data_IF_662778985901
#
_entry.id   IF_662778985901
#
_cell.length_a   1.000
_cell.length_b   1.000
_cell.length_c   1.000
_cell.angle_alpha   90.00
_cell.angle_beta   90.00
_cell.angle_gamma   90.00
#
_symmetry.space_group_name_H-M   'P 1'
#
loop_
_entity.id
_entity.type
_entity.pdbx_description
1 polymer ?
#
# COMPACT_ATOMS: atom_id res chain seq x y z
N UNK A 1 26.13 -12.55 6.33
CA UNK A 1 25.74 -11.35 5.67
C UNK A 1 24.47 -11.59 5.10
N UNK A 2 23.68 -10.45 5.40
CA UNK A 2 21.98 -10.78 4.15
C UNK A 2 22.87 -11.16 2.67
N UNK A 3 21.68 -12.49 2.42
CA UNK A 3 21.97 -12.68 1.01
C UNK A 3 21.56 -11.87 0.27
N UNK A 4 21.99 -11.54 -0.58
CA UNK A 4 21.77 -10.45 -2.02
C UNK A 4 20.52 -10.52 -2.76
N UNK A 5 19.80 -9.70 -2.46
CA UNK A 5 18.16 -9.95 -2.88
C UNK A 5 18.16 -10.52 -4.55
N UNK A 6 17.78 -11.46 -5.62
CA UNK A 6 17.90 -12.07 -6.03
C UNK A 6 16.68 -11.38 -7.09
N UNK A 7 15.05 -11.38 -6.92
CA UNK A 7 14.61 -10.36 -7.40
C UNK A 7 14.66 -8.69 -8.14
N UNK A 8 13.76 -8.89 -9.13
CA UNK A 8 14.42 -7.41 -9.46
C UNK A 8 13.61 -6.23 -8.39
N UNK A 9 12.69 -6.63 -8.38
CA UNK A 9 11.77 -6.07 -7.62
C UNK A 9 12.37 -5.31 -5.91
N UNK A 10 12.78 -6.84 -5.59
CA UNK A 10 13.62 -6.25 -3.96
C UNK A 10 14.73 -5.73 -4.40
N UNK A 11 15.80 -5.48 -5.21
CA UNK A 11 16.94 -5.28 -6.00
C UNK A 11 16.69 -3.29 -6.18
N UNK A 12 15.49 -3.21 -6.66
CA UNK A 12 14.98 -1.94 -6.83
C UNK A 12 15.13 -1.44 -5.51
N UNK A 13 14.36 -2.27 -4.49
CA UNK A 13 13.93 -1.54 -3.24
C UNK A 13 14.67 -1.17 -2.23
N UNK A 14 16.11 -1.89 -2.74
CA UNK A 14 17.25 -1.54 -1.85
C UNK A 14 18.57 -0.74 -3.10
N UNK A 15 18.02 -0.43 -4.02
CA UNK A 15 18.32 0.83 -4.87
C UNK A 15 19.59 0.01 -5.66
N UNK A 16 19.73 -1.50 -5.58
CA UNK A 16 20.28 -2.08 -6.63
C UNK A 16 20.32 -2.07 -8.19
N UNK A 17 21.64 -2.06 -8.88
CA UNK A 17 21.52 -2.26 -10.13
C UNK A 17 20.08 -3.42 -10.38
N UNK A 18 19.74 -2.75 -11.81
CA UNK A 18 18.38 -4.60 -12.13
C UNK A 18 18.27 -4.18 -13.33
N UNK A 19 18.03 -5.82 -14.39
CA UNK A 19 18.09 -5.90 -15.55
C UNK A 19 16.51 -4.93 -16.37
N UNK A 20 15.70 -4.72 -15.86
CA UNK A 20 14.58 -4.16 -15.92
C UNK A 20 14.00 -3.32 -14.69
N UNK A 21 13.76 -2.05 -15.34
CA UNK A 21 12.82 -1.74 -14.06
C UNK A 21 11.62 -2.56 -13.48
N UNK A 22 11.56 -2.87 -12.41
CA UNK A 22 10.54 -3.72 -11.88
C UNK A 22 9.12 -3.04 -12.05
N UNK A 23 7.99 -3.59 -12.30
CA UNK A 23 6.82 -3.19 -12.09
C UNK A 23 5.98 -4.22 -11.45
N UNK A 24 4.73 -2.95 -10.73
CA UNK A 24 3.26 -3.88 -9.83
C UNK A 24 2.45 -2.89 -9.97
N UNK A 25 1.24 -3.25 -9.39
CA UNK A 25 -0.40 -2.12 -9.58
C UNK A 25 -0.45 -2.20 -8.18
N UNK A 26 -0.89 -1.31 -7.56
CA UNK A 26 -1.93 -1.22 -6.29
C UNK A 26 -3.36 -1.60 -7.04
N UNK A 27 -3.80 -2.65 -6.21
CA UNK A 27 -4.90 -3.24 -6.56
C UNK A 27 -4.93 -4.10 -7.73
N UNK A 28 -3.95 -4.51 -8.16
CA UNK A 28 -3.71 -5.42 -9.34
C UNK A 28 -4.49 -6.79 -9.25
N UNK A 29 -4.98 -6.93 -7.84
CA UNK A 29 -5.80 -8.38 -7.92
C UNK A 29 -7.12 -7.57 -7.80
N UNK A 30 -8.25 -7.39 -8.39
CA UNK A 30 -9.43 -6.76 -7.69
C UNK A 30 -10.07 -7.08 -9.29
N UNK A 31 -11.09 -5.91 -8.81
CA UNK A 31 -12.48 -5.93 -9.90
C UNK A 31 -12.52 -5.93 -11.49
N UNK A 32 -11.23 -5.93 -11.91
CA UNK A 32 -11.19 -5.45 -13.48
C UNK A 32 -10.86 -6.97 -14.21
N UNK A 33 -10.57 -7.64 -13.16
CA UNK A 33 -9.84 -9.25 -13.46
C UNK A 33 -11.31 -10.21 -13.14
N UNK A 34 -11.54 -10.71 -14.66
CA UNK A 34 -12.79 -11.86 -14.15
C UNK A 34 -12.95 -13.04 -13.90
N UNK A 35 -11.54 -13.56 -13.47
CA UNK A 35 -11.32 -14.35 -12.49
C UNK A 35 -11.73 -13.96 -11.64
N UNK A 36 -11.19 -12.84 -10.77
CA UNK A 36 -11.64 -12.17 -9.39
C UNK A 36 -13.37 -12.36 -9.42
N UNK A 37 -13.68 -11.44 -10.67
CA UNK A 37 -15.56 -11.18 -10.68
C UNK A 37 -16.05 -13.09 -10.33
N UNK A 38 -15.44 -13.88 -10.55
CA UNK A 38 -16.01 -14.77 -10.54
C UNK A 38 -15.81 -15.39 -9.45
N UNK A 39 -15.54 -15.30 -8.24
CA UNK A 39 -15.05 -16.07 -6.95
C UNK A 39 -15.85 -14.51 -6.49
N UNK A 40 -15.98 -13.17 -6.46
CA UNK A 40 -16.49 -12.41 -5.77
C UNK A 40 -18.25 -12.14 -6.66
N UNK A 41 -18.91 -12.96 -7.21
CA UNK A 41 -20.25 -13.42 -7.52
C UNK A 41 -21.00 -13.83 -5.94
N UNK A 42 -19.93 -14.71 -5.85
CA UNK A 42 -20.26 -16.03 -4.51
C UNK A 42 -19.82 -15.50 -2.83
N UNK A 43 -18.86 -14.48 -2.93
CA UNK A 43 -18.17 -14.04 -1.86
C UNK A 43 -18.29 -12.76 -1.35
N UNK A 44 -18.43 -12.26 -0.18
CA UNK A 44 -18.26 -11.08 0.19
C UNK A 44 -16.93 -10.90 0.06
N UNK A 45 -16.18 -9.30 0.33
CA UNK A 45 -14.61 -8.55 0.41
C UNK A 45 -14.25 -9.73 1.92
N UNK A 46 -14.69 -9.95 2.97
CA UNK A 46 -14.85 -10.15 4.33
C UNK A 46 -13.98 -11.51 4.17
N UNK A 47 -15.51 -12.18 3.37
CA UNK A 47 -15.48 -13.53 3.56
C UNK A 47 -14.50 -14.32 2.50
N UNK A 48 -13.46 -14.22 1.88
CA UNK A 48 -12.74 -14.10 0.83
C UNK A 48 -11.27 -13.93 1.36
N UNK A 49 -11.22 -12.57 2.64
CA UNK A 49 -10.13 -12.54 3.41
C UNK A 49 -9.64 -13.44 4.84
N UNK A 50 -11.29 -14.04 4.91
CA UNK A 50 -10.88 -15.11 5.91
C UNK A 50 -11.50 -16.17 5.34
N UNK A 51 -11.16 -16.50 4.13
CA UNK A 51 -10.50 -17.71 3.89
C UNK A 51 -9.05 -17.73 3.02
N UNK A 52 -7.96 -18.51 3.38
CA UNK A 52 -6.98 -18.48 3.36
C UNK A 52 -6.43 -19.10 1.70
N UNK A 53 -7.31 -19.88 1.04
CA UNK A 53 -6.94 -20.56 0.11
C UNK A 53 -7.49 -19.73 -1.19
N UNK A 54 -8.88 -18.80 -0.89
CA UNK A 54 -9.16 -17.74 -1.80
C UNK A 54 -8.81 -16.57 -1.68
N UNK A 55 -7.90 -15.91 -0.44
CA UNK A 55 -7.37 -14.91 -0.73
C UNK A 55 -6.01 -15.19 -1.55
N UNK A 56 -5.36 -16.51 -1.24
CA UNK A 56 -4.15 -16.63 -1.96
C UNK A 56 -4.67 -17.08 -3.43
N UNK A 57 -5.55 -17.17 -3.73
CA UNK A 57 -5.52 -17.82 -5.44
C UNK A 57 -5.53 -16.31 -6.20
N UNK A 58 -6.52 -15.10 -5.53
CA UNK A 58 -6.92 -13.86 -5.74
C UNK A 58 -5.59 -13.47 -5.95
N UNK A 59 -4.66 -13.35 -4.86
CA UNK A 59 -3.65 -12.94 -4.79
C UNK A 59 -2.51 -13.30 -5.94
N UNK A 60 -2.60 -14.23 -6.32
CA UNK A 60 -1.81 -15.33 -7.42
C UNK A 60 -2.06 -14.81 -8.96
N UNK A 61 -3.20 -14.81 -9.03
CA UNK A 61 -4.02 -14.23 -10.79
C UNK A 61 -3.09 -12.90 -11.36
N UNK A 62 -2.96 -12.11 -10.86
CA UNK A 62 -2.16 -10.91 -11.30
C UNK A 62 -0.96 -11.27 -12.00
N UNK A 63 0.21 -12.58 -10.64
CA UNK A 63 1.20 -12.48 -11.10
C UNK A 63 1.05 -13.09 -12.27
N UNK A 64 0.36 -14.31 -12.58
CA UNK A 64 0.01 -15.37 -13.70
C UNK A 64 -0.56 -15.05 -14.77
N UNK A 65 -1.25 -13.38 -14.55
CA UNK A 65 -2.14 -13.49 -15.74
C UNK A 65 -1.40 -12.22 -16.85
N UNK A 66 -0.36 -11.00 -15.81
CA UNK A 66 0.11 -9.77 -16.03
C UNK A 66 1.82 -10.15 -16.13
N UNK A 67 2.43 -10.80 -15.64
CA UNK A 67 3.98 -11.09 -15.13
C UNK A 67 4.18 -9.97 -14.54
N UNK A 68 3.99 -9.37 -13.74
CA UNK A 68 4.30 -8.16 -12.56
C UNK A 68 5.88 -9.24 -11.81
N UNK A 69 6.21 -7.91 -11.24
CA UNK A 69 7.77 -8.55 -10.65
C UNK A 69 7.03 -8.01 -9.20
N UNK A 70 6.23 -8.49 -8.55
CA UNK A 70 5.78 -8.54 -7.08
C UNK A 70 4.29 -8.99 -7.34
N UNK A 71 4.10 -9.69 -6.05
CA UNK A 71 2.55 -9.98 -5.75
C UNK A 71 2.35 -8.67 -4.47
N UNK A 72 1.55 -8.40 -4.63
CA UNK A 72 0.73 -7.96 -3.14
C UNK A 72 -0.51 -8.73 -2.56
N UNK A 73 -0.38 -9.05 -0.99
CA UNK A 73 -1.57 -9.60 -0.56
C UNK A 73 -3.33 -9.06 -0.87
N UNK A 74 -4.08 -10.26 -1.33
CA UNK A 74 -5.30 -9.40 -1.39
C UNK A 74 -5.78 -9.94 -0.01
N UNK A 75 -6.05 -8.28 0.79
CA UNK A 75 -6.74 -8.28 2.11
C UNK A 75 -7.21 -6.89 1.61
N UNK A 76 -7.37 -6.28 2.94
CA UNK A 76 -8.16 -4.88 2.97
C UNK A 76 -7.71 -3.88 4.33
N UNK A 77 -6.91 -2.98 4.26
CA UNK A 77 -6.32 -1.59 4.98
C UNK A 77 -7.13 -2.16 6.54
N UNK A 78 -8.37 -2.44 6.37
CA UNK A 78 -9.49 -1.81 7.27
C UNK A 78 -9.75 -3.58 8.29
N UNK A 79 -8.99 -4.81 8.28
CA UNK A 79 -9.53 -5.91 8.93
C UNK A 79 -9.06 -5.54 10.06
N UNK A 80 -8.03 -4.90 10.67
CA UNK A 80 -7.26 -4.94 11.83
C UNK A 80 -7.85 -4.53 12.54
N UNK A 81 -9.11 -3.73 12.18
CA UNK A 81 -10.25 -3.04 13.38
C UNK A 81 -11.08 -3.91 13.35
N UNK A 82 -11.36 -4.87 12.87
CA UNK A 82 -12.04 -5.72 13.32
C UNK A 82 -12.21 -6.71 14.77
N UNK A 83 -10.76 -6.77 15.23
CA UNK A 83 -10.52 -7.59 16.50
C UNK A 83 -10.60 -6.71 17.43
N UNK A 84 -10.50 -5.25 16.89
CA UNK A 84 -10.29 -3.83 17.94
C UNK A 84 -11.81 -3.81 18.22
N UNK A 85 -12.86 -4.50 17.96
CA UNK A 85 -14.06 -4.02 18.01
C UNK A 85 -14.70 -3.18 17.23
N UNK A 86 -14.90 -3.18 15.97
CA UNK A 86 -15.40 -2.46 14.76
C UNK A 86 -15.81 -3.12 14.02
N UNK A 87 -17.22 -2.65 13.88
CA UNK A 87 -18.32 -3.34 13.30
C UNK A 87 -18.09 -2.56 11.58
N UNK A 88 -17.46 -3.16 10.66
CA UNK A 88 -16.75 -3.03 9.45
C UNK A 88 -18.14 -3.75 8.45
N UNK A 89 -18.10 -3.04 7.26
CA UNK A 89 -19.37 -3.90 6.53
C UNK A 89 -18.45 -2.92 5.46
N UNK A 90 -19.20 -3.68 3.78
CA UNK A 90 -18.45 -3.60 2.63
C UNK A 90 -19.42 -3.42 1.54
N UNK A 91 -20.64 -1.78 1.96
CA UNK A 91 -21.66 -2.06 1.37
C UNK A 91 -21.32 -2.06 -0.27
N UNK A 92 -22.38 -2.59 -1.30
CA UNK A 92 -22.27 -2.42 -2.41
C UNK A 92 -22.58 -0.74 -3.01
N UNK A 93 -21.52 -0.75 -3.60
CA UNK A 93 -22.05 0.93 -4.32
C UNK A 93 -21.32 1.65 -3.01
N UNK A 94 -21.16 2.10 -1.52
CA UNK A 94 -20.94 2.89 -0.76
C UNK A 94 -19.45 2.58 -0.34
N UNK A 95 -18.88 1.59 -0.61
CA UNK A 95 -17.53 1.30 0.09
C UNK A 95 -17.78 0.50 1.29
N UNK A 96 -16.62 0.84 2.13
CA UNK A 96 -16.44 0.56 3.84
C UNK A 96 -16.86 1.62 4.86
N UNK A 97 -18.43 0.79 5.30
CA UNK A 97 -19.34 1.28 6.16
C UNK A 97 -18.78 1.02 7.96
N UNK A 98 -19.13 1.94 8.89
CA UNK A 98 -18.18 1.66 10.27
C UNK A 98 -19.26 2.20 10.97
N UNK A 99 -20.17 0.91 11.21
CA UNK A 99 -21.63 1.30 12.41
C UNK A 99 -21.27 1.76 13.86
N UNK A 100 -20.18 1.36 14.46
CA UNK A 100 -19.77 2.09 15.44
C UNK A 100 -18.67 3.04 15.42
N UNK A 101 -18.60 4.18 14.78
CA UNK A 101 -17.38 4.83 14.14
C UNK A 101 -17.41 6.02 15.76
N UNK A 102 -16.11 5.81 16.09
CA UNK A 102 -15.55 6.70 17.13
C UNK A 102 -16.38 8.48 17.44
N UNK A 103 -16.70 8.47 18.50
CA UNK A 103 -17.61 10.04 18.62
C UNK A 103 -16.74 10.47 20.00
N UNK A 104 -16.18 9.70 21.21
CA UNK A 104 -15.65 10.32 21.97
C UNK A 104 -14.82 9.60 22.91
N UNK A 105 -13.87 10.55 23.84
CA UNK A 105 -12.68 9.23 24.43
C UNK A 105 -13.08 8.01 25.20
N UNK A 106 -13.86 7.58 25.44
CA UNK A 106 -14.39 6.33 25.50
C UNK A 106 -14.52 5.41 24.54
N UNK A 107 -14.92 5.66 23.64
CA UNK A 107 -15.25 4.80 22.55
C UNK A 107 -13.26 4.63 22.06
N UNK A 108 -12.56 5.39 22.21
CA UNK A 108 -11.29 5.07 21.91
C UNK A 108 -10.60 4.37 22.72
N UNK A 109 -11.18 4.67 24.34
CA UNK A 109 -10.45 3.42 25.15
C UNK A 109 -11.17 2.24 25.13
N UNK A 110 -12.57 1.83 24.69
CA UNK A 110 -13.10 0.83 24.73
C UNK A 110 -12.39 0.26 23.06
N UNK A 111 -11.80 0.20 22.84
CA UNK A 111 -10.83 -0.16 21.52
C UNK A 111 -10.05 -1.62 22.14
N UNK A 112 -9.89 -2.63 21.74
CA UNK A 112 -9.53 -3.92 22.20
C UNK A 112 -7.81 -3.88 21.85
N UNK A 113 -7.00 -4.41 22.13
CA UNK A 113 -5.85 -5.08 21.74
C UNK A 113 -5.52 -5.77 20.66
N UNK A 114 -4.99 -6.09 19.64
CA UNK A 114 -5.03 -6.98 18.48
C UNK A 114 -3.61 -7.86 18.84
N UNK A 115 -4.10 -9.31 18.55
CA UNK A 115 -2.89 -10.48 18.58
C UNK A 115 -2.89 -10.86 17.37
N UNK A 116 -2.08 -10.37 16.10
CA UNK A 116 -2.52 -10.59 14.81
C UNK A 116 -2.63 -12.24 14.59
N UNK A 117 -1.57 -12.89 15.31
CA UNK A 117 -1.34 -14.28 15.26
C UNK A 117 -3.19 -15.01 15.40
N UNK A 118 -3.59 -14.76 16.59
CA UNK A 118 -4.86 -15.24 16.27
C UNK A 118 -5.89 -14.57 15.78
N UNK A 119 -6.12 -13.42 15.65
CA UNK A 119 -7.64 -12.82 15.41
C UNK A 119 -7.13 -11.84 13.83
N UNK A 120 -6.28 -12.12 12.97
CA UNK A 120 -5.64 -12.24 11.39
C UNK A 120 -5.35 -13.58 11.22
N UNK A 121 -5.69 -14.63 12.30
CA UNK A 121 -4.69 -16.43 11.46
C UNK A 121 -5.03 -16.26 10.10
N UNK A 122 -6.27 -15.97 9.87
CA UNK A 122 -6.52 -16.33 7.77
C UNK A 122 -5.34 -15.82 7.08
N UNK A 123 -5.19 -14.60 7.38
CA UNK A 123 -4.43 -13.53 6.66
C UNK A 123 -2.82 -13.87 6.95
N UNK A 124 -2.54 -14.25 7.50
CA UNK A 124 -1.22 -14.90 7.60
C UNK A 124 -1.40 -16.09 7.21
N UNK A 125 -2.00 -17.13 7.39
CA UNK A 125 -1.72 -18.58 6.82
C UNK A 125 -2.26 -17.94 5.48
N UNK A 126 -3.05 -17.07 4.85
CA UNK A 126 -2.86 -16.41 3.14
C UNK A 126 -1.60 -16.42 2.61
N UNK A 127 -0.84 -15.48 3.53
CA UNK A 127 0.68 -15.15 2.91
C UNK A 127 1.78 -16.60 3.30
N UNK A 128 1.66 -17.24 4.11
CA UNK A 128 1.73 -18.85 4.09
C UNK A 128 1.76 -19.15 2.41
N UNK A 129 0.50 -19.68 2.51
CA UNK A 129 0.07 -20.55 0.68
C UNK A 129 0.89 -19.52 -0.07
N UNK A 130 0.51 -18.49 -0.34
CA UNK A 130 0.90 -17.60 -1.36
C UNK A 130 2.45 -17.46 -1.90
N UNK A 131 3.50 -17.76 -0.62
CA UNK A 131 4.96 -17.70 -0.35
C UNK A 131 5.29 -18.76 -1.13
N UNK A 132 4.74 -19.68 -0.57
CA UNK A 132 5.09 -21.44 -1.33
C UNK A 132 5.03 -21.20 -2.51
N UNK A 133 3.72 -20.78 -3.20
CA UNK A 133 3.25 -21.15 -4.72
C UNK A 133 3.82 -20.22 -5.31
N UNK A 134 4.19 -19.03 -4.69
CA UNK A 134 5.66 -18.56 -5.44
C UNK A 134 6.83 -18.30 -5.64
N UNK A 135 7.17 -19.64 -5.31
CA UNK A 135 8.56 -20.02 -4.66
C UNK A 135 9.37 -19.85 -6.12
N UNK A 136 10.54 -18.87 -6.02
CA UNK A 136 11.39 -18.36 -6.71
C UNK A 136 10.84 -17.10 -7.88
N UNK A 137 9.60 -17.03 -8.08
CA UNK A 137 9.16 -16.44 -8.85
C UNK A 137 9.36 -14.99 -8.92
N UNK A 138 7.98 -14.51 -8.14
CA UNK A 138 8.15 -12.90 -7.67
C UNK A 138 7.84 -12.69 -5.87
N UNK A 139 8.46 -11.86 -5.73
CA UNK A 139 8.08 -11.62 -3.69
C UNK A 139 6.74 -11.04 -3.54
N UNK A 140 6.36 -11.56 -2.52
CA UNK A 140 4.94 -10.97 -1.76
C UNK A 140 4.99 -10.00 -0.71
N UNK A 141 4.48 -8.90 -1.27
CA UNK A 141 4.52 -7.36 -0.29
C UNK A 141 3.33 -8.07 0.34
N UNK A 142 3.63 -7.77 1.66
CA UNK A 142 2.13 -7.16 2.89
C UNK A 142 2.33 -5.90 2.71
N UNK A 143 0.83 -5.45 3.87
CA UNK A 143 0.46 -4.32 4.09
C UNK A 143 -0.49 -3.96 5.54
N UNK A 144 -0.69 -2.87 5.57
CA UNK A 144 -1.25 -2.34 6.38
C UNK A 144 -1.87 -0.82 5.77
N UNK A 145 -3.10 -0.48 6.93
CA UNK A 145 -3.46 1.22 7.00
C UNK A 145 -2.15 1.91 7.58
N UNK A 146 -1.84 2.97 6.86
CA UNK A 146 -1.53 4.16 8.27
C UNK A 146 -2.65 5.09 8.83
N UNK A 147 -1.71 5.19 10.00
CA UNK A 147 -2.93 5.47 11.17
C UNK A 147 -3.76 6.59 11.18
N UNK A 148 -3.07 7.67 10.25
CA UNK A 148 -3.92 8.83 9.93
C UNK A 148 -5.53 7.64 9.16
N UNK A 149 -4.86 7.11 8.38
CA UNK A 149 -6.17 6.89 7.24
C UNK A 149 -6.72 5.99 8.05
N UNK A 150 -6.96 5.23 8.86
CA UNK A 150 -7.59 4.27 10.07
C UNK A 150 -8.07 4.80 10.94
N UNK A 151 -7.42 5.94 11.86
CA UNK A 151 -8.20 7.25 12.49
C UNK A 151 -9.41 7.67 11.78
N UNK A 152 -9.29 8.19 10.51
CA UNK A 152 -10.10 8.59 9.49
C UNK A 152 -11.17 7.74 9.52
N UNK A 153 -11.05 6.53 9.01
CA UNK A 153 -12.23 5.80 8.61
C UNK A 153 -13.15 5.62 9.83
N UNK A 154 -12.41 5.31 10.93
CA UNK A 154 -13.15 5.43 12.57
C UNK A 154 -14.33 6.38 12.98
N UNK A 155 -13.65 7.47 12.61
CA UNK A 155 -13.77 8.85 12.52
C UNK A 155 -15.38 9.31 12.27
N UNK A 156 -14.88 9.07 10.48
CA UNK A 156 -15.98 9.49 9.60
C UNK A 156 -17.02 8.65 9.76
N UNK A 157 -16.57 7.44 9.69
CA UNK A 157 -17.54 6.19 9.61
C UNK A 157 -17.74 5.44 8.64
N UNK A 158 -16.46 5.89 7.60
CA UNK A 158 -16.38 5.68 6.53
C UNK A 158 -15.26 6.60 5.74
N UNK A 159 -15.81 6.39 3.93
CA UNK A 159 -14.97 7.47 3.42
C UNK A 159 -15.55 8.88 3.34
N UNK A 160 -14.50 10.09 3.13
CA UNK A 160 -14.70 10.93 3.88
C UNK A 160 -14.05 12.28 2.74
N UNK A 161 -14.23 13.35 2.07
CA UNK A 161 -14.02 14.62 1.41
C UNK A 161 -13.06 15.45 2.02
N UNK A 162 -13.55 15.60 3.15
CA UNK A 162 -12.85 16.49 3.76
C UNK A 162 -12.26 16.21 5.18
N UNK A 163 -12.65 15.13 5.74
CA UNK A 163 -11.50 14.31 7.25
C UNK A 163 -12.47 15.52 8.41
N UNK A 164 -13.82 16.36 8.36
CA UNK A 164 -13.78 17.30 9.03
C UNK A 164 -13.74 16.90 11.00
N UNK A 165 -14.30 15.66 11.15
CA UNK A 165 -14.17 14.85 12.31
C UNK A 165 -13.11 14.83 12.88
N UNK A 166 -12.20 14.09 11.68
CA UNK A 166 -10.79 13.83 12.24
C UNK A 166 -10.24 14.89 12.76
N UNK A 167 -10.30 15.75 11.91
CA UNK A 167 -9.30 17.51 11.95
C UNK A 167 -9.91 17.96 13.23
N UNK A 168 -10.94 17.85 13.38
CA UNK A 168 -11.58 18.77 14.45
C UNK A 168 -11.16 17.60 15.72
N UNK A 169 -11.03 16.36 16.25
CA UNK A 169 -10.61 15.43 17.32
C UNK A 169 -9.18 15.74 17.65
N UNK A 170 -8.51 15.82 16.44
CA UNK A 170 -6.89 16.20 16.41
C UNK A 170 -6.62 17.16 16.82
N UNK A 171 -7.77 18.10 16.80
CA UNK A 171 -6.80 19.89 17.05
C UNK A 171 -7.86 20.04 18.52
N UNK A 172 -8.82 20.08 18.71
CA UNK A 172 -9.55 20.00 20.05
C UNK A 172 -9.64 19.26 21.18
N UNK A 173 -8.98 17.78 21.05
CA UNK A 173 -8.55 17.03 22.15
C UNK A 173 -7.48 16.05 21.43
N UNK A 174 -5.86 16.74 21.76
CA UNK A 174 -4.87 16.14 21.27
C UNK A 174 -4.39 14.68 22.36
N UNK A 175 -5.18 15.01 23.34
CA UNK A 175 -4.68 14.03 24.32
C UNK A 175 -5.58 12.33 23.65
N UNK A 176 -6.95 12.37 23.35
CA UNK A 176 -7.91 11.72 22.79
C UNK A 176 -7.47 11.13 21.40
N UNK A 177 -6.92 11.97 20.61
CA UNK A 177 -5.96 11.71 19.46
C UNK A 177 -4.86 10.96 19.70
N UNK A 178 -3.55 11.64 20.68
CA UNK A 178 -2.86 10.97 21.12
C UNK A 178 -2.86 9.26 21.13
N UNK A 179 -4.18 9.09 22.35
CA UNK A 179 -4.28 7.43 22.55
C UNK A 179 -5.09 7.14 21.66
N UNK A 180 -5.45 7.59 20.37
CA UNK A 180 -6.18 6.59 19.14
C UNK A 180 -5.13 6.41 18.33
N UNK A 181 -4.12 6.78 18.12
CA UNK A 181 -3.03 7.08 17.30
C UNK A 181 -1.91 6.24 17.69
N UNK A 182 -1.35 5.91 19.41
CA UNK A 182 -1.24 4.94 19.60
C UNK A 182 -1.16 3.69 19.84
N UNK A 183 -2.79 3.70 20.06
CA UNK A 183 -3.70 2.02 19.59
C UNK A 183 -3.30 2.03 18.69
N UNK A 184 -3.91 2.61 17.19
CA UNK A 184 -3.65 2.38 15.77
C UNK A 184 -2.30 1.90 15.55
N UNK A 185 -1.29 2.46 16.17
CA UNK A 185 0.22 2.02 15.49
C UNK A 185 0.83 0.96 16.16
N UNK A 186 0.37 0.59 17.40
CA UNK A 186 0.66 -0.43 17.96
C UNK A 186 0.22 -1.61 17.20
N UNK A 187 -1.25 -1.72 16.66
CA UNK A 187 -1.84 -3.11 15.96
C UNK A 187 -0.95 -2.88 14.53
N UNK A 188 -1.00 -1.32 13.98
CA UNK A 188 -0.30 -1.73 12.54
C UNK A 188 0.98 -2.33 12.42
N UNK A 189 1.90 -1.72 13.98
CA UNK A 189 3.13 -2.41 14.13
C UNK A 189 3.35 -4.08 14.24
N UNK A 190 2.58 -4.67 15.12
CA UNK A 190 2.59 -5.92 15.41
C UNK A 190 1.63 -6.64 13.91
N UNK A 191 1.09 -5.87 13.41
CA UNK A 191 0.56 -6.66 11.89
C UNK A 191 0.85 -7.28 11.07
N UNK A 192 2.05 -5.95 10.67
CA UNK A 192 2.68 -5.60 9.91
C UNK A 192 4.16 -6.78 9.73
N UNK A 193 4.61 -6.90 11.31
CA UNK A 193 5.49 -7.56 11.53
C UNK A 193 4.91 -8.93 11.77
N UNK A 194 4.10 -9.61 11.81
CA UNK A 194 3.27 -10.91 11.84
C UNK A 194 3.10 -11.09 10.12
N UNK A 195 2.88 -10.10 9.47
CA UNK A 195 2.71 -10.00 8.32
C UNK A 195 4.45 -10.62 7.25
N UNK A 196 5.29 -9.95 8.05
CA UNK A 196 6.73 -11.06 7.23
C UNK A 196 7.21 -11.95 8.44
N UNK A 197 6.88 -11.55 9.66
CA UNK A 197 6.95 -13.33 9.70
C UNK A 197 6.34 -14.72 9.85
N UNK A 198 5.19 -14.44 8.79
CA UNK A 198 4.45 -15.35 8.52
C UNK A 198 4.83 -15.44 6.86
N UNK A 199 5.75 -14.71 5.97
CA UNK A 199 6.49 -14.86 4.80
C UNK A 199 6.73 -13.39 4.08
N UNK A 200 5.79 -12.45 4.00
CA UNK A 200 5.85 -11.32 3.10
C UNK A 200 7.62 -10.64 3.40
N UNK A 201 7.70 -10.40 1.98
CA UNK A 201 9.20 -10.06 2.21
C UNK A 201 9.40 -8.56 1.38
N UNK A 202 8.52 -7.71 1.69
CA UNK A 202 8.21 -6.18 1.74
C UNK A 202 7.49 -5.52 2.50
N UNK A 203 6.65 -4.99 2.80
CA UNK A 203 5.80 -4.57 3.34
C UNK A 203 5.49 -2.82 2.86
N UNK A 204 4.07 -2.40 2.96
CA UNK A 204 4.04 -1.28 2.36
C UNK A 204 2.92 -0.15 4.02
N UNK A 205 2.86 0.42 3.95
CA UNK A 205 2.01 1.34 4.73
C UNK A 205 1.29 2.08 3.67
N UNK A 206 0.02 1.95 3.42
CA UNK A 206 -1.25 2.65 2.93
C UNK A 206 -1.55 4.02 3.93
N UNK A 207 -1.04 4.95 3.79
CA UNK A 207 -1.49 6.31 4.82
C UNK A 207 -2.27 7.23 3.47
N UNK A 208 -3.29 6.87 2.67
CA UNK A 208 -3.83 7.26 1.56
C UNK A 208 -4.25 8.68 1.87
N UNK A 209 -4.89 9.22 2.93
CA UNK A 209 -5.36 10.24 3.09
C UNK A 209 -4.01 11.20 3.84
N UNK A 210 -3.40 11.72 4.22
CA UNK A 210 -1.92 12.18 4.57
C UNK A 210 -2.34 13.41 4.02
N UNK A 211 -2.40 13.88 2.70
CA UNK A 211 -2.35 14.80 1.89
C UNK A 211 -3.60 15.67 1.91
N UNK A 212 -4.50 15.44 2.80
CA UNK A 212 -5.51 16.06 3.05
C UNK A 212 -4.98 17.19 4.44
N UNK A 213 -3.50 16.79 4.81
CA UNK A 213 -2.83 17.62 5.99
C UNK A 213 -2.26 18.68 5.32
N UNK A 214 -2.25 19.74 6.04
CA UNK A 214 -0.53 21.05 6.19
C UNK A 214 0.61 20.23 6.45
N UNK A 215 1.87 20.18 5.73
CA UNK A 215 2.90 19.59 6.38
C UNK A 215 3.07 19.59 7.83
N UNK A 216 2.98 20.81 8.79
CA UNK A 216 3.18 21.32 10.08
C UNK A 216 2.02 20.00 10.62
N UNK A 217 0.65 19.83 10.12
CA UNK A 217 -0.04 19.21 11.02
C UNK A 217 0.12 17.84 10.91
N UNK A 218 0.75 17.45 9.64
CA UNK A 218 1.63 15.98 9.40
C UNK A 218 2.26 15.69 10.57
N UNK A 219 3.29 16.60 10.39
CA UNK A 219 4.54 16.75 11.02
C UNK A 219 3.85 16.57 13.18
N UNK A 220 3.07 17.10 13.43
CA UNK A 220 2.89 17.14 14.49
C UNK A 220 2.30 15.98 15.13
N UNK A 221 1.19 15.71 13.99
CA UNK A 221 -0.16 14.54 14.67
C UNK A 221 0.11 13.42 14.18
N UNK A 222 0.89 13.14 12.91
CA UNK A 222 0.89 12.14 12.23
C UNK A 222 2.58 11.29 12.07
N UNK A 223 3.30 12.07 12.03
CA UNK A 223 4.41 11.27 11.60
C UNK A 223 4.98 10.87 12.73
N UNK A 224 5.07 11.22 13.98
CA UNK A 224 5.24 10.54 14.75
C UNK A 224 5.30 9.30 15.13
N UNK A 225 3.64 8.72 14.91
CA UNK A 225 2.99 7.23 14.99
C UNK A 225 3.52 6.36 13.65
N UNK A 226 3.38 7.12 12.53
CA UNK A 226 4.37 6.60 11.18
C UNK A 226 5.71 5.93 11.47
N UNK A 227 6.32 7.30 12.33
CA UNK A 227 8.28 6.53 12.65
C UNK A 227 7.58 5.62 13.57
N UNK A 228 7.19 5.20 14.37
CA UNK A 228 7.13 4.04 15.35
C UNK A 228 6.62 2.67 14.39
N UNK A 229 6.00 3.08 14.05
CA UNK A 229 5.53 1.81 13.38
C UNK A 229 7.14 1.43 11.97
N UNK A 230 7.65 2.34 11.33
CA UNK A 230 8.88 1.99 10.43
C UNK A 230 9.48 1.52 11.61
N UNK A 231 10.03 1.63 12.58
CA UNK A 231 10.94 1.72 13.88
C UNK A 231 10.86 0.41 14.44
N UNK A 232 9.90 0.13 14.58
CA UNK A 232 9.56 -1.26 15.03
C UNK A 232 9.70 -2.79 13.93
N UNK A 233 9.49 -2.14 12.41
CA UNK A 233 9.61 -2.51 11.53
C UNK A 233 11.08 -3.04 11.18
N UNK A 234 12.58 -2.45 11.78
CA UNK A 234 13.76 -2.59 11.37
C UNK A 234 14.32 -3.90 11.47
N UNK A 235 14.17 -4.44 12.67
CA UNK A 235 14.64 -6.04 12.83
C UNK A 235 14.22 -7.08 11.90
N UNK A 236 12.73 -6.58 11.39
CA UNK A 236 12.83 -7.34 10.10
C UNK A 236 13.50 -7.68 8.69
N UNK A 237 14.40 -6.63 8.54
CA UNK A 237 14.87 -6.70 7.51
C UNK A 237 14.57 -6.62 5.74
N UNK A 238 13.32 -6.07 5.75
CA UNK A 238 12.93 -6.44 4.42
C UNK A 238 12.30 -4.92 4.01
N UNK A 239 12.31 -4.62 2.74
CA UNK A 239 11.90 -3.12 2.28
C UNK A 239 10.65 -2.47 3.01
N UNK A 240 10.04 -1.40 3.04
CA UNK A 240 9.63 -1.09 3.64
C UNK A 240 9.05 0.60 2.98
N UNK A 241 7.47 0.49 2.26
CA UNK A 241 7.28 1.24 1.65
C UNK A 241 6.37 2.14 2.28
N UNK A 242 6.03 3.72 2.12
CA UNK A 242 5.45 4.08 2.30
C UNK A 242 4.41 4.88 1.62
N UNK A 243 3.59 4.80 1.50
CA UNK A 243 2.71 5.52 -0.06
C UNK A 243 1.49 6.30 0.84
N UNK A 244 1.70 8.07 0.45
CA UNK A 244 0.09 8.50 0.29
C UNK A 244 -0.26 9.37 -0.73
N UNK A 245 -1.47 10.01 -1.14
CA UNK A 245 -2.12 10.47 -1.88
C UNK A 245 -2.20 12.40 -1.81
N UNK A 246 -1.85 12.68 -3.00
CA UNK A 246 -1.87 14.09 -2.70
C UNK A 246 -0.70 14.62 -1.35
N UNK A 247 0.48 13.97 -1.70
CA UNK A 247 1.48 14.26 -0.42
C UNK A 247 3.18 14.79 -1.49
N UNK A 248 2.75 15.50 -2.52
CA UNK A 248 3.84 16.53 -2.77
C UNK A 248 4.28 17.28 -1.83
N UNK A 249 3.49 17.83 -0.79
CA UNK A 249 3.98 18.74 -0.57
C UNK A 249 4.77 18.16 1.43
N UNK A 250 4.41 16.82 1.58
CA UNK A 250 5.04 16.24 2.53
C UNK A 250 6.02 15.35 1.94
N UNK A 251 6.58 14.53 1.06
CA UNK A 251 7.36 13.98 1.01
C UNK A 251 8.70 13.78 1.43
N UNK A 252 9.24 14.89 1.96
CA UNK A 252 10.28 14.89 2.64
C UNK A 252 10.16 14.69 4.43
N UNK A 253 9.20 14.52 4.62
CA UNK A 253 8.70 14.09 5.87
C UNK A 253 7.74 12.88 6.05
N UNK A 254 7.82 12.28 4.74
CA UNK A 254 7.45 11.19 4.74
C UNK A 254 8.48 10.14 4.55
N UNK A 255 9.27 10.44 4.20
CA UNK A 255 10.99 10.21 4.11
C UNK A 255 11.62 10.14 5.57
N UNK A 256 11.46 11.10 6.43
CA UNK A 256 11.58 11.45 7.48
C UNK A 256 11.05 10.58 8.40
N UNK A 257 9.86 10.28 8.52
CA UNK A 257 8.91 9.32 9.11
C UNK A 257 9.51 7.85 8.99
N UNK A 258 9.88 7.55 7.83
CA UNK A 258 10.06 5.75 7.57
C UNK A 258 10.48 5.41 5.97
N UNK A 259 10.70 4.44 5.88
CA UNK A 259 10.61 4.00 4.74
C UNK A 259 12.08 3.90 3.88
N UNK A 260 12.23 2.70 2.98
CA UNK A 260 13.28 2.07 1.99
C UNK A 260 12.72 3.34 0.50
N UNK A 261 11.53 3.14 0.35
CA UNK A 261 10.92 3.41 -0.61
C UNK A 261 9.63 4.41 -0.19
N UNK A 262 9.35 5.67 -1.04
CA UNK A 262 8.68 6.88 -1.27
C UNK A 262 7.13 6.52 -2.06
N UNK A 263 6.49 5.93 -2.31
CA UNK A 263 5.50 5.90 -3.19
C UNK A 263 4.37 7.03 -3.21
N UNK A 264 4.98 7.52 -4.51
CA UNK A 264 3.79 8.70 -4.98
C UNK A 264 3.12 8.88 -6.41
N UNK A 265 2.29 9.83 -5.79
CA UNK A 265 0.49 9.50 -6.59
C UNK A 265 1.11 10.42 -7.91
N UNK A 266 0.04 9.90 -8.72
CA UNK A 266 -0.17 10.72 -10.20
C UNK A 266 -0.16 11.87 -10.33
N UNK A 267 -0.41 12.82 -9.20
CA UNK A 267 -0.38 14.14 -9.19
C UNK A 267 0.71 14.96 -9.54
N UNK A 268 1.71 14.11 -8.76
CA UNK A 268 3.07 14.56 -8.38
C UNK A 268 4.42 14.35 -9.43
N UNK A 269 5.01 15.13 -10.48
CA UNK A 269 5.84 14.54 -11.32
C UNK A 269 6.83 14.20 -10.64
N UNK A 270 7.41 12.61 -11.17
CA UNK A 270 8.37 11.90 -10.54
C UNK A 270 9.95 12.17 -10.60
N UNK A 271 10.00 13.12 -11.59
CA UNK A 271 11.49 13.61 -11.51
C UNK A 271 11.75 15.02 -10.06
N UNK A 272 10.50 15.88 -10.17
CA UNK A 272 10.51 16.66 -9.31
C UNK A 272 10.40 15.99 -8.06
N UNK A 273 9.52 14.56 -7.83
CA UNK A 273 9.50 14.12 -6.07
C UNK A 273 10.90 13.64 -5.88
N UNK A 274 11.55 12.84 -7.23
CA UNK A 274 13.00 12.54 -6.88
C UNK A 274 14.06 13.49 -6.62
N UNK A 275 13.79 15.09 -6.67
CA UNK A 275 14.85 16.27 -6.52
C UNK A 275 14.62 16.59 -4.95
N UNK A 276 12.97 16.43 -4.08
CA UNK A 276 12.38 16.74 -3.16
C UNK A 276 13.12 15.42 -1.80
N UNK A 277 13.63 14.39 -2.18
CA UNK A 277 13.23 13.00 -1.74
C UNK A 277 15.76 12.98 -1.92
N UNK A 278 15.87 13.24 -2.79
CA UNK A 278 17.28 12.64 -2.92
C UNK A 278 17.65 11.48 -3.46
N UNK A 279 18.38 10.94 -3.44
CA UNK A 279 19.10 9.14 -4.15
C UNK A 279 19.63 8.51 -2.89
N UNK A 280 19.59 8.95 -1.96
CA UNK A 280 18.94 7.50 -0.44
C UNK A 280 17.79 6.83 -0.42
N UNK A 281 16.65 6.92 -0.90
CA UNK A 281 16.00 6.59 -1.31
C UNK A 281 15.10 5.55 -2.77
N UNK A 282 14.44 4.87 -2.94
CA UNK A 282 13.67 4.08 -3.93
C UNK A 282 12.64 5.10 -3.84
N UNK A 283 11.61 4.97 -5.20
CA UNK A 283 10.70 6.02 -5.66
C UNK A 283 9.14 5.27 -6.34
N UNK A 284 8.53 5.04 -5.59
CA UNK A 284 7.16 3.74 -6.65
C UNK A 284 5.99 4.66 -7.04
N UNK A 285 6.20 4.38 -8.30
CA UNK A 285 5.38 5.14 -8.74
C UNK A 285 5.34 5.23 -10.70
N UNK A 286 4.67 6.21 -11.38
CA UNK A 286 3.54 6.92 -10.50
C UNK A 286 2.42 7.29 -11.48
N UNK A 287 2.27 5.88 -12.84
CA UNK A 287 0.88 6.55 -13.80
C UNK A 287 -0.53 6.89 -13.21
N UNK A 288 -0.96 7.66 -13.44
CA UNK A 288 -2.72 7.69 -13.19
C UNK A 288 -2.99 6.28 -13.78
N UNK A 289 -4.47 6.09 -12.71
CA UNK A 289 -4.96 4.65 -12.95
C UNK A 289 -5.85 4.80 -14.35
N UNK A 290 -6.53 6.76 -14.63
CA UNK A 290 -7.03 6.83 -15.47
C UNK A 290 -6.54 6.44 -17.21
N UNK A 291 -5.62 6.43 -17.36
CA UNK A 291 -4.75 6.73 -18.40
C UNK A 291 -4.60 5.47 -19.01
N UNK A 292 -5.66 3.94 -18.19
CA UNK A 292 -5.18 2.81 -18.53
C UNK A 292 -6.04 2.74 -19.50
N UNK A 293 -7.72 3.62 -19.51
CA UNK A 293 -8.71 3.80 -20.25
C UNK A 293 -8.09 4.64 -21.91
N UNK A 294 -6.90 5.12 -21.80
CA UNK A 294 -6.94 5.43 -23.03
C UNK A 294 -6.36 5.11 -24.24
N UNK A 295 -6.53 4.99 -25.75
CA UNK A 295 -5.83 4.73 -26.19
C UNK A 295 -4.57 4.56 -26.45
N UNK A 296 -3.77 3.04 -27.07
CA UNK A 296 -2.92 2.40 -26.84
C UNK A 296 -1.64 3.47 -26.93
N UNK A 297 -1.66 4.22 -27.65
CA UNK A 297 -0.40 5.23 -28.22
C UNK A 297 -0.46 6.31 -27.35
N UNK A 298 -1.60 6.49 -26.45
CA UNK A 298 -1.34 7.68 -25.74
C UNK A 298 -1.00 7.09 -24.12
N UNK A 299 -1.13 5.88 -23.90
CA UNK A 299 -1.12 5.14 -22.79
C UNK A 299 0.86 4.98 -22.67
N UNK A 300 0.96 4.89 -23.99
CA UNK A 300 2.56 4.29 -24.07
C UNK A 300 3.33 6.08 -23.83
N UNK A 301 2.85 6.99 -24.48
CA UNK A 301 3.33 7.88 -24.38
C UNK A 301 3.45 8.42 -22.60
N UNK A 302 2.53 8.65 -22.16
CA UNK A 302 2.50 8.75 -20.23
C UNK A 302 3.44 7.76 -19.85
N UNK A 303 3.54 6.26 -20.43
CA UNK A 303 4.44 5.00 -19.95
C UNK A 303 5.76 5.66 -19.73
N UNK A 304 5.98 6.07 -21.28
CA UNK A 304 7.71 6.78 -21.46
C UNK A 304 7.59 7.61 -21.12
N UNK A 305 6.81 8.53 -20.42
CA UNK A 305 7.24 9.87 -20.20
C UNK A 305 7.68 9.61 -18.43
N UNK A 306 7.02 8.25 -17.86
CA UNK A 306 7.53 8.48 -16.41
C UNK A 306 8.79 7.85 -16.31
N UNK A 307 9.14 6.78 -17.09
CA UNK A 307 10.96 5.92 -17.46
C UNK A 307 11.19 6.91 -17.54
N UNK A 308 10.83 8.20 -18.42
CA UNK A 308 12.43 9.34 -18.72
C UNK A 308 12.36 10.03 -17.43
N UNK A 309 11.47 10.45 -16.53
CA UNK A 309 11.58 11.15 -15.54
C UNK A 309 12.22 10.40 -14.47
N UNK A 310 11.85 9.05 -14.19
CA UNK A 310 12.63 8.19 -13.55
C UNK A 310 14.52 8.19 -13.89
N UNK A 311 14.75 7.91 -14.81
CA UNK A 311 15.86 8.75 -15.87
C UNK A 311 17.24 7.35 -15.67
N UNK A 312 16.08 6.24 -15.65
CA UNK A 312 17.54 4.98 -15.02
C UNK A 312 18.07 5.17 -13.90
N UNK A 313 17.09 6.22 -12.50
CA UNK A 313 18.12 6.20 -11.04
C UNK A 313 18.05 5.03 -10.71
N UNK A 314 18.69 4.02 -9.62
CA UNK A 314 18.28 2.97 -9.16
C UNK A 314 17.74 2.97 -8.20
N UNK A 315 16.58 2.41 -7.75
CA UNK A 315 15.67 2.52 -6.57
C UNK A 315 14.27 2.82 -7.38
N UNK A 316 14.20 3.29 -8.92
CA UNK A 316 12.59 3.18 -9.61
C UNK A 316 11.44 1.67 -9.45
N UNK A 317 10.22 1.96 -9.26
CA UNK A 317 9.33 1.05 -9.40
C UNK A 317 8.63 1.42 -9.64
N UNK A 318 7.92 0.73 -11.28
CA UNK A 318 6.78 1.19 -11.73
C UNK A 318 5.76 0.40 -11.14
N UNK A 319 5.03 2.20 -11.35
CA UNK A 319 3.52 1.49 -10.36
C UNK A 319 2.43 2.56 -10.82
N UNK A 320 1.27 2.13 -10.70
CA UNK A 320 0.26 3.31 -10.67
C UNK A 320 0.66 4.34 -9.53
N UNK A 321 -0.44 5.53 -9.50
CA UNK A 321 -0.35 6.72 -8.42
C UNK A 321 -1.67 6.35 -7.68
N UNK A 322 -2.48 5.38 -7.72
CA UNK A 322 -3.48 4.83 -6.97
C UNK A 322 -4.02 3.35 -7.46
N UNK A 323 -4.51 2.92 -6.90
CA UNK A 323 -5.15 1.66 -7.36
C UNK A 323 -5.89 1.51 -8.93
N UNK A 324 -5.50 0.41 -9.27
CA UNK A 324 -6.51 0.22 -10.42
C UNK A 324 -7.47 0.53 -10.21
N UNK A 325 -8.58 1.05 -11.30
CA UNK A 325 -10.07 0.79 -11.46
C UNK A 325 -11.05 -0.35 -11.79
N UNK A 326 -11.78 -0.26 -11.29
CA UNK A 326 -12.88 -1.61 -11.39
C UNK A 326 -13.36 -1.80 -13.00
N UNK A 327 -13.11 -1.18 -14.10
CA UNK A 327 -13.38 -1.13 -15.41
C UNK A 327 -12.20 -1.65 -16.33
N UNK A 328 -10.70 -1.44 -15.90
CA UNK A 328 -9.90 -1.24 -16.54
C UNK A 328 -9.26 -2.51 -17.45
N UNK A 329 -9.12 -2.15 -18.84
CA UNK A 329 -8.94 -3.49 -19.48
C UNK A 329 -7.63 -3.76 -19.17
N UNK A 330 -7.67 -5.20 -18.96
CA UNK A 330 -6.57 -6.09 -18.62
C UNK A 330 -5.51 -6.23 -19.46
N UNK A 331 -5.87 -6.29 -20.69
CA UNK A 331 -4.86 -6.10 -21.95
C UNK A 331 -4.05 -4.53 -21.57
N UNK A 332 -4.21 -3.91 -21.14
CA UNK A 332 -3.44 -2.24 -20.81
C UNK A 332 -2.63 -2.27 -20.53
N UNK A 333 -3.49 -2.85 -19.20
CA UNK A 333 -2.44 -3.45 -17.86
C UNK A 333 -1.23 -4.61 -18.28
N UNK A 334 -1.42 -5.50 -18.75
CA UNK A 334 -0.51 -6.23 -19.74
C UNK A 334 0.78 -5.57 -20.61
N UNK A 335 -0.10 -4.86 -21.18
CA UNK A 335 1.21 -3.59 -22.42
C UNK A 335 1.97 -2.95 -21.66
N UNK A 336 1.24 -1.99 -20.26
CA UNK A 336 2.55 -1.63 -19.52
C UNK A 336 3.95 -1.89 -19.00
N UNK A 337 3.33 -3.37 -18.59
CA UNK A 337 4.60 -4.57 -18.05
C UNK A 337 5.24 -4.88 -19.17
N UNK A 338 4.97 -4.71 -20.32
CA UNK A 338 5.49 -5.23 -21.48
C UNK A 338 6.67 -3.79 -22.16
N UNK A 339 5.68 -2.85 -22.00
CA UNK A 339 6.63 -1.49 -22.44
C UNK A 339 7.48 -1.02 -21.00
N UNK A 340 6.88 -1.45 -20.23
CA UNK A 340 8.13 -0.99 -18.80
C UNK A 340 9.35 -2.15 -18.98
N UNK A 341 9.06 -3.19 -19.00
CA UNK A 341 10.59 -4.39 -19.42
C UNK A 341 11.04 -4.00 -20.07
N UNK A 342 10.54 -3.42 -21.43
CA UNK A 342 11.33 -3.41 -23.21
C UNK A 342 12.11 -2.57 -22.63
N UNK A 343 11.60 -1.35 -21.59
CA UNK A 343 12.52 -0.12 -21.78
C UNK A 343 13.82 -0.31 -21.09
N UNK A 344 14.80 0.33 -22.14
CA UNK A 344 16.49 -0.19 -21.11
C UNK A 344 16.80 0.16 -20.03
N UNK A 345 17.29 -0.42 -19.13
CA UNK A 345 18.00 0.11 -17.99
C UNK A 345 19.16 0.68 -18.46
N UNK A 346 19.17 2.14 -17.97
CA UNK A 346 20.14 2.86 -17.87
C UNK A 346 21.58 2.03 -16.82
N UNK A 347 22.06 1.23 -17.89
CA UNK A 347 23.82 1.01 -17.55
C UNK A 347 24.13 2.16 -17.02
N UNK A 348 24.50 2.80 -15.21
CA UNK A 348 25.62 3.57 -15.47
C UNK A 348 27.08 3.83 -15.74
N UNK A 349 27.74 3.96 -16.82
CA UNK A 349 28.66 3.80 -16.95
C UNK A 349 29.44 5.08 -16.26
#
# INVERSE_FOLDING_TARGET
>A
MPVEPTSRFLRACYRLPVDATPVWFMRQAGRYMSEYQRIRANHTILEICSQPELAAEVTLQPVNRLGVDAAILFADILLPLIPMGIHLEFASGEGPVIHNPIRTRDDIEALKPVMPEESLASVLQAIAIVRRELDGKVPLIGFAGGPFTLASYLIEGGSSRNYQKTKSLMVNDPGAWQLLMEKLSSVVADYLVAQVKAGAQAVQLFDSWIGALAPEDYRQYVMPYAHAIFQALQASHVPLIHFGTGTASLLRLMHQAGGNVIGVDWQTPLDWAWEQLGDQVGVQGNLDPAVLFAPMNELEKRVRLILRQAGGRPGHIFNLGHGILPETPVDAVKQVVDWVHAWPATTMV
#
